data_IF_524544726799
#
_entry.id   IF_524544726799
#
_cell.length_a   1.000
_cell.length_b   1.000
_cell.length_c   1.000
_cell.angle_alpha   90.00
_cell.angle_beta   90.00
_cell.angle_gamma   90.00
#
_symmetry.space_group_name_H-M   'P 1'
#
loop_
_entity.id
_entity.type
_entity.pdbx_description
1 polymer ?
#
# COMPACT_ATOMS: atom_id res chain seq x y z
N UNK A 1 -3.71 -11.08 -6.72
CA UNK A 1 -2.75 -11.37 -7.63
C UNK A 1 -2.92 -12.54 -8.79
N UNK A 2 -4.20 -12.58 -8.78
CA UNK A 2 -4.96 -13.58 -10.25
C UNK A 2 -4.49 -12.57 -11.59
N UNK A 3 -3.91 -13.04 -12.50
CA UNK A 3 -3.15 -12.82 -13.74
C UNK A 3 -1.97 -11.78 -13.47
N UNK A 4 -1.71 -11.34 -12.40
CA UNK A 4 -0.53 -10.37 -11.69
C UNK A 4 1.06 -10.84 -12.01
N UNK A 5 1.50 -10.79 -12.74
CA UNK A 5 3.16 -11.77 -13.18
C UNK A 5 4.30 -11.15 -12.34
N UNK A 6 3.56 -9.65 -11.77
CA UNK A 6 4.68 -8.91 -10.86
C UNK A 6 4.63 -8.96 -9.24
N UNK A 7 5.35 -9.33 -8.51
CA UNK A 7 5.70 -9.44 -7.15
C UNK A 7 5.07 -7.86 -6.61
N UNK A 8 4.12 -7.73 -5.57
CA UNK A 8 3.60 -6.70 -5.34
C UNK A 8 3.72 -6.11 -3.87
N UNK A 9 4.05 -5.06 -3.65
CA UNK A 9 3.69 -4.79 -1.53
C UNK A 9 2.18 -4.38 -2.16
N UNK A 10 1.45 -4.49 -1.10
CA UNK A 10 -0.05 -3.59 -0.87
C UNK A 10 0.13 -2.90 0.22
N UNK A 11 0.12 -2.03 0.65
CA UNK A 11 -0.22 -0.86 1.95
C UNK A 11 -1.53 -0.54 2.13
N UNK A 12 -2.39 -0.51 2.98
CA UNK A 12 -4.10 -0.28 3.30
C UNK A 12 -3.69 0.70 4.37
N UNK A 13 -4.73 1.85 4.16
CA UNK A 13 -4.79 3.42 4.40
C UNK A 13 -6.44 3.42 4.91
N UNK A 14 -6.01 3.66 6.49
CA UNK A 14 -7.02 3.52 7.45
C UNK A 14 -8.19 5.12 6.83
N UNK A 15 -9.12 5.56 7.64
CA UNK A 15 -10.22 6.45 7.78
C UNK A 15 -9.30 7.80 7.94
N UNK A 16 -8.31 7.55 8.95
CA UNK A 16 -6.97 8.40 9.58
C UNK A 16 -6.22 9.10 8.40
N UNK A 17 -6.20 8.52 7.09
CA UNK A 17 -5.24 8.78 6.69
C UNK A 17 -3.91 8.01 6.70
N UNK A 18 -3.84 6.88 8.12
CA UNK A 18 -2.20 6.13 8.46
C UNK A 18 -2.41 4.37 7.39
N UNK A 19 -1.34 4.57 7.35
CA UNK A 19 -0.41 3.04 6.65
C UNK A 19 -0.80 2.29 8.10
N UNK A 20 -1.68 1.58 7.86
CA UNK A 20 -2.16 0.42 9.03
C UNK A 20 -1.61 -0.99 8.53
N UNK A 21 -1.67 -1.43 7.55
CA UNK A 21 -1.08 -2.76 7.24
C UNK A 21 -0.29 -3.12 5.66
N UNK A 22 1.23 -3.74 6.04
CA UNK A 22 1.29 -3.73 4.94
C UNK A 22 1.55 -5.17 4.45
N UNK A 23 1.58 -5.83 3.46
CA UNK A 23 1.50 -7.39 2.94
C UNK A 23 2.10 -7.11 1.44
N UNK A 24 2.96 -8.03 1.69
CA UNK A 24 3.83 -8.38 0.41
C UNK A 24 3.13 -9.94 -0.18
N UNK A 25 2.85 -9.73 -1.61
CA UNK A 25 1.82 -10.19 -2.48
C UNK A 25 2.85 -10.73 -3.41
N UNK A 26 2.55 -12.54 -3.42
CA UNK A 26 3.10 -13.12 -4.45
C UNK A 26 2.51 -13.89 -5.83
N UNK A 27 3.33 -13.51 -7.05
CA UNK A 27 2.66 -13.11 -7.85
C UNK A 27 1.36 -14.68 -8.67
N UNK A 28 0.07 -14.53 -9.18
CA UNK A 28 0.07 -15.52 -9.67
C UNK A 28 -0.98 -16.26 -9.24
N UNK A 29 -1.21 -15.67 -7.34
CA UNK A 29 -2.05 -16.78 -6.75
C UNK A 29 -3.47 -16.00 -6.11
N UNK A 30 -4.28 -17.09 -6.19
CA UNK A 30 -6.13 -17.04 -6.70
C UNK A 30 -6.47 -16.65 -4.45
N UNK A 31 -5.44 -16.45 -4.01
CA UNK A 31 -6.06 -16.28 -2.58
C UNK A 31 -6.12 -15.25 -2.16
N UNK A 32 -7.57 -14.59 -1.49
CA UNK A 32 -7.76 -13.38 -0.96
C UNK A 32 -7.00 -12.89 0.05
N UNK A 33 -6.32 -11.54 -0.17
CA UNK A 33 -5.92 -10.65 1.26
C UNK A 33 -7.00 -9.77 1.42
N UNK A 34 -6.52 -9.37 2.82
CA UNK A 34 -7.77 -8.13 3.35
C UNK A 34 -6.31 -7.43 3.94
N UNK A 35 -7.22 -6.13 4.32
CA UNK A 35 -6.91 -5.25 5.65
C UNK A 35 -6.52 -5.49 6.62
N UNK A 36 -7.42 -6.95 7.10
CA UNK A 36 -7.86 -7.25 8.59
C UNK A 36 -8.66 -6.54 9.00
N UNK A 37 -8.24 -4.71 9.18
CA UNK A 37 -9.30 -3.51 9.68
C UNK A 37 -10.19 -2.91 8.61
N UNK A 38 -11.08 -2.38 9.01
CA UNK A 38 -11.60 -1.07 7.73
C UNK A 38 -10.24 -0.59 7.05
N UNK A 39 -10.31 -0.16 5.49
CA UNK A 39 -9.65 0.68 4.60
C UNK A 39 -10.43 1.53 3.98
N UNK A 40 -9.75 2.78 4.18
CA UNK A 40 -10.30 4.01 2.77
C UNK A 40 -9.76 3.73 1.41
N UNK A 41 -8.51 3.25 1.40
CA UNK A 41 -7.75 2.98 0.09
C UNK A 41 -6.67 1.87 0.57
N UNK A 42 -6.02 1.33 -0.77
CA UNK A 42 -5.01 0.35 -1.05
C UNK A 42 -4.08 1.31 -1.83
N UNK A 43 -2.60 1.28 -1.52
CA UNK A 43 -1.63 1.35 -2.74
C UNK A 43 -1.22 0.34 -3.11
N UNK A 44 -0.78 -0.45 -4.00
CA UNK A 44 0.24 -1.02 -5.07
C UNK A 44 1.31 -0.57 -5.35
N UNK A 45 2.25 -1.03 -5.40
CA UNK A 45 3.69 -1.12 -5.40
C UNK A 45 4.58 -1.79 -6.12
N UNK A 46 5.65 -2.09 -6.06
CA UNK A 46 6.61 -3.08 -6.58
C UNK A 46 6.90 -3.62 -4.90
N UNK A 47 7.26 -5.22 -5.29
CA UNK A 47 7.75 -5.89 -3.72
C UNK A 47 8.99 -5.33 -3.05
N UNK A 48 8.67 -4.68 -2.21
CA UNK A 48 9.91 -4.39 -1.02
C UNK A 48 9.90 -2.72 -1.44
N UNK A 49 9.59 -2.25 -2.06
CA UNK A 49 9.02 -0.37 -2.39
C UNK A 49 8.79 0.30 -0.72
N UNK A 50 8.17 -0.33 0.03
CA UNK A 50 8.03 0.69 1.29
C UNK A 50 9.09 0.69 2.43
N UNK A 51 10.04 -0.75 2.46
CA UNK A 51 10.94 -0.77 2.72
C UNK A 51 12.10 0.09 2.23
N UNK A 52 12.59 0.15 1.14
CA UNK A 52 13.44 0.97 0.45
C UNK A 52 13.02 2.24 0.37
N UNK A 53 12.00 2.73 0.46
CA UNK A 53 11.77 3.79 0.68
C UNK A 53 11.92 4.98 2.07
N UNK A 54 11.79 3.77 3.00
CA UNK A 54 11.45 3.97 4.20
C UNK A 54 10.43 4.09 4.77
N UNK A 55 9.39 4.50 4.40
CA UNK A 55 8.04 3.73 4.73
C UNK A 55 7.41 3.03 5.85
N UNK A 56 6.73 3.38 6.46
CA UNK A 56 6.32 1.79 8.22
C UNK A 56 4.65 2.24 7.80
N UNK A 57 4.42 0.98 8.83
CA UNK A 57 2.89 0.98 9.29
C UNK A 57 3.21 2.32 10.13
N UNK A 58 2.24 3.52 10.62
CA UNK A 58 1.94 4.32 11.37
C UNK A 58 2.54 5.57 10.79
N UNK A 59 2.98 5.42 9.13
CA UNK A 59 3.53 6.79 8.59
C UNK A 59 1.91 7.21 7.76
N UNK A 60 1.97 8.49 8.11
CA UNK A 60 0.46 9.26 7.70
C UNK A 60 0.74 9.73 5.47
N UNK A 61 -0.22 9.54 5.41
CA UNK A 61 -0.51 9.69 3.70
C UNK A 61 -0.55 11.53 3.95
N UNK A 62 -0.07 12.16 3.42
CA UNK A 62 0.26 13.90 3.18
C UNK A 62 -0.60 13.86 2.15
N UNK A 63 -2.10 14.60 2.18
CA UNK A 63 -2.11 14.85 0.99
C UNK A 63 -1.54 16.63 0.34
N UNK A 64 -1.19 16.35 -0.65
CA UNK A 64 -0.46 17.49 -1.26
C UNK A 64 -1.39 18.50 -1.92
N UNK A 65 -2.55 19.38 -1.44
CA UNK A 65 -2.79 20.16 -2.57
C UNK A 65 -1.84 20.49 -3.61
N UNK A 66 -1.81 20.14 -4.52
CA UNK A 66 -1.32 20.27 -6.21
C UNK A 66 -0.16 21.02 -5.60
N UNK A 67 1.24 20.60 -5.68
CA UNK A 67 2.39 21.60 -6.24
C UNK A 67 2.31 22.82 -6.68
N UNK A 68 1.91 23.76 -6.00
CA UNK A 68 2.05 25.20 -7.03
C UNK A 68 3.90 25.37 -7.37
N UNK A 69 4.12 24.60 -8.38
CA UNK A 69 5.61 25.46 -8.39
C UNK A 69 6.09 26.80 -8.37
N UNK A 70 6.34 27.73 -7.25
CA UNK A 70 6.73 29.13 -7.53
C UNK A 70 8.26 28.81 -7.93
#
# INVERSE_FOLDING_TARGET
>A
MKNTPAPLSAGWISAKGELQTILELEPQIMEKRSSFEPAIAIIEVPKGTFQKVGIRIGDQVAKADCLSFR
#
